data_IF_631718092181
#
_entry.id   IF_631718092181
#
_cell.length_a   1.000
_cell.length_b   1.000
_cell.length_c   1.000
_cell.angle_alpha   90.00
_cell.angle_beta   90.00
_cell.angle_gamma   90.00
#
_symmetry.space_group_name_H-M   'P 1'
#
loop_
_entity.id
_entity.type
_entity.pdbx_description
1 polymer ?
#
# COMPACT_ATOMS: atom_id res chain seq x y z
N UNK A 1 -8.18 -6.60 22.63
CA UNK A 1 -8.56 -7.41 21.88
C UNK A 1 -8.92 -6.63 19.86
N UNK A 2 -8.17 -6.79 19.17
CA UNK A 2 -8.58 -6.62 17.95
C UNK A 2 -9.61 -7.42 17.38
N UNK A 3 -10.81 -7.54 17.65
CA UNK A 3 -11.23 -8.04 16.56
C UNK A 3 -11.75 -7.74 15.13
N UNK A 4 -10.74 -8.53 14.58
CA UNK A 4 -10.67 -9.04 13.26
C UNK A 4 -11.94 -8.85 12.23
N UNK A 5 -12.00 -8.15 11.39
CA UNK A 5 -13.45 -7.78 10.93
C UNK A 5 -13.44 -9.20 10.00
N UNK A 6 -14.19 -9.69 9.74
CA UNK A 6 -14.82 -10.80 9.02
C UNK A 6 -14.64 -10.37 7.59
N UNK A 7 -14.41 -9.69 7.38
CA UNK A 7 -13.97 -9.20 5.73
C UNK A 7 -12.67 -9.28 5.48
N UNK A 8 -11.57 -9.02 6.34
CA UNK A 8 -10.49 -8.82 6.30
C UNK A 8 -10.15 -7.49 6.61
N UNK A 9 -8.87 -7.10 7.01
CA UNK A 9 -8.81 -5.28 6.95
C UNK A 9 -9.15 -4.56 5.34
N UNK A 10 -9.86 -3.42 5.82
CA UNK A 10 -9.89 -2.46 4.79
C UNK A 10 -8.89 -2.43 3.77
N UNK A 11 -9.43 -2.34 2.73
CA UNK A 11 -8.02 -1.91 1.83
C UNK A 11 -8.70 -0.65 0.81
N UNK A 12 -7.91 0.53 0.97
CA UNK A 12 -7.86 1.87 0.35
C UNK A 12 -6.65 2.06 -0.75
N UNK A 13 -7.23 2.27 -1.63
CA UNK A 13 -6.63 3.07 -2.80
C UNK A 13 -6.50 3.73 -3.22
N UNK A 14 -5.51 4.41 -3.23
CA UNK A 14 -4.76 5.54 -3.37
C UNK A 14 -4.12 6.07 -4.75
N UNK A 15 -5.15 6.75 -5.76
CA UNK A 15 -5.15 7.04 -7.19
C UNK A 15 -5.06 8.51 -7.83
N UNK A 16 -4.70 8.70 -8.53
CA UNK A 16 -4.82 9.98 -9.27
C UNK A 16 -2.58 10.64 -10.13
N UNK A 17 -3.00 10.91 -10.99
CA UNK A 17 -1.55 11.70 -12.06
C UNK A 17 -0.29 11.92 -11.56
N UNK A 18 0.43 11.32 -12.09
CA UNK A 18 1.67 11.38 -11.58
C UNK A 18 2.27 12.96 -11.29
N UNK A 19 2.78 13.28 -10.11
CA UNK A 19 3.05 14.68 -9.17
C UNK A 19 2.05 15.30 -8.81
N UNK A 20 0.78 14.50 -8.22
CA UNK A 20 -0.08 14.57 -7.66
C UNK A 20 -0.41 15.03 -6.10
N UNK A 21 0.55 13.99 -5.61
CA UNK A 21 1.50 13.84 -4.19
C UNK A 21 0.87 13.10 -3.70
N UNK A 22 0.25 11.80 -4.34
CA UNK A 22 0.04 10.38 -4.21
C UNK A 22 0.57 9.83 -2.34
N UNK A 23 2.26 9.60 -2.76
CA UNK A 23 2.58 9.40 -1.64
C UNK A 23 2.99 9.88 -0.76
N UNK A 24 2.90 11.19 -0.92
CA UNK A 24 3.02 12.34 0.22
C UNK A 24 1.66 12.41 1.00
N UNK A 25 0.38 12.01 0.13
CA UNK A 25 -0.43 11.48 1.02
C UNK A 25 -0.71 10.23 1.81
N UNK A 26 0.39 9.33 1.41
CA UNK A 26 0.13 7.73 1.80
C UNK A 26 0.85 7.89 3.36
N UNK A 27 2.57 9.20 2.56
CA UNK A 27 3.03 9.24 4.06
C UNK A 27 2.54 9.96 5.29
N UNK A 28 1.87 10.59 4.93
CA UNK A 28 0.88 11.57 6.51
C UNK A 28 -0.29 10.69 6.71
N UNK A 29 -0.90 9.35 5.88
CA UNK A 29 -1.97 8.94 6.54
C UNK A 29 -1.44 7.56 7.20
N UNK A 30 -0.16 7.14 7.01
CA UNK A 30 0.38 6.34 7.76
C UNK A 30 0.99 6.60 9.16
N UNK A 31 1.78 7.93 8.95
CA UNK A 31 1.93 8.16 10.17
C UNK A 31 1.03 8.87 11.20
N UNK A 32 -0.31 9.09 10.32
CA UNK A 32 -1.26 9.35 11.11
C UNK A 32 -2.57 8.68 12.17
N UNK A 33 -2.07 6.82 11.46
CA UNK A 33 -3.25 5.82 11.58
C UNK A 33 -2.66 4.59 12.28
N UNK A 34 -1.08 4.79 11.97
CA UNK A 34 -0.20 3.77 13.12
C UNK A 34 -0.23 3.82 14.31
N UNK A 35 -0.57 4.46 14.85
CA UNK A 35 -0.99 4.75 16.44
C UNK A 35 -2.00 4.23 16.73
N UNK A 36 -3.17 3.82 15.59
CA UNK A 36 -4.42 3.94 16.61
C UNK A 36 -5.13 2.61 15.42
N UNK A 37 -4.25 2.00 14.72
CA UNK A 37 -4.46 1.00 13.70
C UNK A 37 -3.34 0.10 13.52
N UNK A 38 -3.21 -1.25 13.21
CA UNK A 38 -2.39 -2.20 12.58
C UNK A 38 -2.84 -1.97 10.99
N UNK A 39 -1.91 -1.12 10.50
CA UNK A 39 -1.56 -0.93 9.04
C UNK A 39 -0.17 -0.75 8.31
N UNK A 40 -0.40 -1.67 6.88
CA UNK A 40 0.59 -2.22 5.47
C UNK A 40 0.49 -0.82 4.86
N UNK A 41 1.61 -0.59 4.17
CA UNK A 41 1.47 0.13 3.00
C UNK A 41 1.89 -0.95 1.98
N UNK A 42 1.42 -0.89 0.34
CA UNK A 42 1.66 -1.08 -0.82
C UNK A 42 1.94 -0.18 -1.47
N UNK A 43 2.90 0.14 -2.38
CA UNK A 43 2.95 1.04 -3.59
C UNK A 43 3.20 0.65 -4.76
N UNK A 44 2.92 0.96 -5.95
CA UNK A 44 2.91 0.52 -7.17
C UNK A 44 3.78 1.16 -8.06
N UNK A 45 4.73 0.85 -8.61
CA UNK A 45 5.50 1.38 -9.45
C UNK A 45 6.20 0.72 -10.78
N UNK A 46 6.21 1.21 -11.75
CA UNK A 46 6.04 0.76 -13.12
C UNK A 46 7.88 -0.68 -13.32
N UNK A 47 8.64 0.43 -12.62
CA UNK A 47 10.36 -0.19 -12.90
C UNK A 47 11.23 -0.17 -11.75
N UNK A 48 10.26 0.65 -10.62
CA UNK A 48 11.43 0.99 -9.64
C UNK A 48 10.72 0.34 -8.50
N UNK A 49 11.26 0.78 -7.12
CA UNK A 49 10.63 0.81 -5.93
C UNK A 49 10.64 1.98 -5.16
N UNK A 50 10.76 3.17 -5.72
CA UNK A 50 11.27 4.44 -5.38
C UNK A 50 10.05 5.27 -4.51
N UNK A 51 8.90 4.88 -4.69
CA UNK A 51 7.82 5.22 -3.65
C UNK A 51 7.83 3.94 -2.42
N UNK A 52 8.11 3.19 -2.56
CA UNK A 52 8.41 2.39 -1.21
C UNK A 52 9.55 2.75 -0.71
N UNK A 53 10.55 2.87 -1.19
CA UNK A 53 11.62 3.61 -0.24
C UNK A 53 11.53 5.11 -0.06
N UNK A 54 10.80 5.88 -0.43
CA UNK A 54 10.14 7.26 0.06
C UNK A 54 9.62 6.94 1.32
N UNK A 55 8.96 6.33 1.36
CA UNK A 55 8.18 5.67 2.49
C UNK A 55 9.30 5.44 3.49
N UNK A 56 9.97 4.08 3.44
CA UNK A 56 10.82 4.03 4.35
C UNK A 56 11.67 5.26 4.87
N UNK A 57 12.40 5.39 3.95
CA UNK A 57 13.02 7.01 4.16
C UNK A 57 13.02 7.70 5.07
N UNK A 58 11.00 8.10 5.44
CA UNK A 58 9.93 9.08 5.90
C UNK A 58 10.08 8.51 7.07
N UNK A 59 10.37 7.14 7.08
CA UNK A 59 9.77 6.16 8.78
C UNK A 59 8.32 6.37 9.41
N UNK A 60 7.51 5.47 7.52
CA UNK A 60 6.17 6.00 7.21
C UNK A 60 5.51 4.97 8.19
N UNK A 61 6.28 3.95 8.11
CA UNK A 61 6.15 2.88 9.41
C UNK A 61 7.34 2.21 8.91
N UNK A 62 7.11 0.57 9.80
CA UNK A 62 8.45 -0.35 9.96
C UNK A 62 8.49 -0.88 8.67
N UNK A 63 9.90 -1.07 8.51
CA UNK A 63 9.98 -1.39 6.66
C UNK A 63 9.30 -2.63 6.69
N UNK A 64 9.11 -3.74 7.47
CA UNK A 64 8.32 -4.97 7.35
C UNK A 64 6.89 -4.80 6.75
N UNK A 65 6.61 -3.60 6.98
CA UNK A 65 5.19 -2.91 6.70
C UNK A 65 4.60 -2.06 5.21
N UNK A 66 6.08 -2.07 4.63
CA UNK A 66 6.04 -1.29 3.49
C UNK A 66 6.25 -2.26 2.30
N UNK A 67 5.66 -2.58 1.36
CA UNK A 67 5.67 -3.48 0.07
C UNK A 67 6.10 -2.43 -1.21
N UNK A 68 6.93 -2.48 -2.11
CA UNK A 68 6.99 -1.97 -3.08
C UNK A 68 6.46 -3.00 -3.81
N UNK A 69 5.64 -3.43 -5.14
CA UNK A 69 5.08 -3.74 -6.06
C UNK A 69 5.66 -3.05 -7.27
N UNK A 70 6.24 -3.95 -8.00
CA UNK A 70 6.40 -3.81 -10.04
C UNK A 70 5.15 -4.05 -10.81
N UNK A 71 4.84 -3.23 -11.28
CA UNK A 71 3.30 -3.45 -11.82
C UNK A 71 3.87 -3.45 -13.20
N UNK A 72 4.95 -3.33 -14.15
CA UNK A 72 5.16 -3.35 -15.47
C UNK A 72 4.11 -2.19 -16.20
N UNK A 73 4.28 -1.80 -17.51
CA UNK A 73 4.11 -0.69 -18.32
C UNK A 73 2.59 -0.06 -18.08
N UNK A 74 1.82 -0.46 -17.71
CA UNK A 74 0.64 0.30 -17.71
C UNK A 74 0.06 0.31 -16.58
N UNK A 75 0.08 1.38 -15.87
CA UNK A 75 -0.44 1.33 -14.23
C UNK A 75 -1.61 1.15 -14.23
N UNK A 76 -2.40 1.03 -14.77
CA UNK A 76 -4.52 0.79 -14.75
C UNK A 76 -4.10 -0.38 -14.81
N UNK A 77 -3.82 -1.35 -15.71
CA UNK A 77 -3.85 -2.66 -15.67
C UNK A 77 -3.83 -3.40 -13.98
N UNK A 78 -2.91 -2.43 -13.69
CA UNK A 78 -2.28 -3.39 -12.41
C UNK A 78 -3.64 -3.23 -10.99
N UNK A 79 -4.41 -1.94 -11.64
CA UNK A 79 -5.04 -2.03 -10.76
C UNK A 79 -6.78 -1.95 -11.14
N UNK A 80 -6.83 -2.64 -12.02
CA UNK A 80 -8.31 -2.37 -12.71
C UNK A 80 -8.23 -4.24 -13.92
N UNK A 81 -7.75 -3.79 -15.36
CA UNK A 81 -7.83 -4.92 -15.72
C UNK A 81 -7.17 -6.48 -15.09
N UNK A 82 -6.01 -6.37 -14.66
CA UNK A 82 -5.69 -7.34 -13.76
C UNK A 82 -4.58 -7.14 -12.78
N UNK A 83 -5.26 -7.15 -11.66
CA UNK A 83 -5.09 -6.98 -9.93
C UNK A 83 -4.33 -8.01 -9.22
N UNK A 84 -4.14 -8.94 -10.14
CA UNK A 84 -3.40 -10.43 -9.57
C UNK A 84 -2.43 -10.17 -8.68
N UNK A 85 -1.28 -9.16 -9.04
CA UNK A 85 0.04 -8.40 -8.63
C UNK A 85 -0.32 -8.05 -6.83
N UNK A 86 -0.96 -6.97 -7.07
CA UNK A 86 -2.02 -6.45 -5.68
C UNK A 86 -2.46 -7.52 -4.86
N UNK A 87 -3.51 -8.35 -5.69
CA UNK A 87 -4.05 -9.34 -4.78
C UNK A 87 -3.24 -10.05 -3.83
N UNK A 88 -2.00 -10.76 -4.69
CA UNK A 88 -1.12 -11.48 -4.25
C UNK A 88 -0.15 -10.56 -3.32
N UNK A 89 0.12 -9.29 -3.18
CA UNK A 89 0.65 -8.67 -2.18
C UNK A 89 0.17 -8.75 -1.20
N UNK A 90 -1.13 -8.14 -1.07
CA UNK A 90 -2.14 -8.13 0.55
C UNK A 90 -2.64 -9.32 0.84
N UNK A 91 -2.46 -10.59 0.32
CA UNK A 91 -2.61 -12.17 0.83
C UNK A 91 -1.24 -12.25 1.56
N UNK A 92 -0.22 -11.72 0.90
CA UNK A 92 1.24 -11.55 1.65
C UNK A 92 1.31 -10.42 3.03
N UNK A 93 0.70 -9.41 2.59
CA UNK A 93 0.39 -9.02 4.25
C UNK A 93 -0.14 -9.07 4.98
N UNK A 94 -1.66 -9.73 4.86
CA UNK A 94 -2.41 -10.53 5.79
C UNK A 94 -2.05 -11.33 6.45
N UNK A 95 -0.95 -12.79 5.53
CA UNK A 95 -0.21 -13.55 6.31
C UNK A 95 0.97 -13.28 7.19
N UNK A 96 1.83 -12.25 7.09
CA UNK A 96 2.60 -11.37 7.75
C UNK A 96 2.30 -11.11 8.75
N UNK A 97 1.08 -10.30 8.99
CA UNK A 97 0.11 -9.58 9.95
C UNK A 97 -1.55 -9.60 9.74
N UNK A 98 -1.36 -10.68 10.60
CA UNK A 98 -2.87 -11.33 11.27
C UNK A 98 -3.73 -10.73 11.73
N UNK A 99 -3.32 -9.00 12.11
CA UNK A 99 -4.23 -8.76 12.81
C UNK A 99 -4.52 -7.15 12.27
N UNK A 100 -3.91 -7.19 11.21
CA UNK A 100 -4.20 -5.89 10.48
C UNK A 100 -5.72 -5.37 10.25
N UNK A 101 -5.75 -4.12 10.52
CA UNK A 101 -6.90 -3.38 10.50
C UNK A 101 -7.27 -2.49 9.04
N UNK A 102 -6.13 -2.36 8.27
CA UNK A 102 -5.77 -1.30 7.37
C UNK A 102 -4.54 -1.87 6.00
N UNK A 103 -5.05 -1.91 4.88
CA UNK A 103 -3.88 -1.57 3.75
C UNK A 103 -4.11 -0.79 2.89
N UNK A 104 -3.21 0.38 2.96
CA UNK A 104 -3.20 1.62 2.06
C UNK A 104 -2.04 0.90 0.70
N UNK A 105 -2.73 1.43 -0.48
CA UNK A 105 -2.17 0.84 -1.76
C UNK A 105 -2.75 2.38 -2.49
N UNK A 106 -1.22 2.39 -2.82
CA UNK A 106 -0.63 3.34 -3.76
C UNK A 106 -0.71 2.82 -5.42
N UNK A 107 -1.71 3.85 -6.58
CA UNK A 107 -1.64 2.90 -7.57
C UNK A 107 0.09 3.63 -8.19
N UNK A 108 0.74 2.82 -9.68
CA UNK A 108 1.65 4.15 -9.67
C UNK A 108 0.61 5.41 -11.06
N UNK A 109 1.42 6.53 -11.17
CA UNK A 109 0.56 7.39 -11.39
C UNK A 109 0.95 7.46 -13.26
N UNK A 110 -0.26 7.36 -13.64
CA UNK A 110 -0.33 7.68 -15.32
C UNK A 110 -0.53 9.23 -15.18
#
# INVERSE_FOLDING_TARGET
>A
MSSSSPHGPLRVGIGGPVGSGKTALMEHLCKRLREHYDIAAITNDIYTKEDAEILARAQALSLDRIMGVETGGCPHTAIREDCSINLAAIEEMKRRFPSLDLILIESGGD
#
